data_IF_727043040514
#
_entry.id   IF_727043040514
#
_cell.length_a   1.000
_cell.length_b   1.000
_cell.length_c   1.000
_cell.angle_alpha   90.00
_cell.angle_beta   90.00
_cell.angle_gamma   90.00
#
_symmetry.space_group_name_H-M   'P 1'
#
loop_
_entity.id
_entity.type
_entity.pdbx_description
1 polymer ?
#
# COMPACT_ATOMS: atom_id res chain seq x y z
N UNK A 1 10.37 5.15 -15.71
CA UNK A 1 9.35 4.97 -14.78
C UNK A 1 9.24 4.37 -13.51
N UNK A 2 9.67 5.67 -12.50
CA UNK A 2 9.22 5.58 -10.91
C UNK A 2 8.98 4.53 -10.83
N UNK A 3 9.81 3.10 -10.25
CA UNK A 3 9.23 1.90 -9.30
C UNK A 3 8.71 2.93 -7.86
N UNK A 4 7.83 3.25 -7.78
CA UNK A 4 7.10 3.83 -6.94
C UNK A 4 6.67 2.64 -5.93
N UNK A 5 6.16 1.97 -6.68
CA UNK A 5 5.11 0.69 -5.60
C UNK A 5 5.42 -0.72 -6.54
N UNK A 6 5.97 -1.47 -6.23
CA UNK A 6 6.63 -2.82 -6.49
C UNK A 6 5.69 -3.67 -5.30
N UNK A 7 4.22 -2.92 -5.64
CA UNK A 7 3.45 -4.03 -5.03
C UNK A 7 2.77 -5.52 -5.53
N UNK A 8 3.37 -6.54 -5.38
CA UNK A 8 3.01 -7.51 -5.89
C UNK A 8 1.73 -8.29 -5.98
N UNK A 9 1.07 -7.31 -4.74
CA UNK A 9 -0.53 -7.85 -4.61
C UNK A 9 -1.44 -6.90 -5.18
N UNK A 10 -2.48 -7.56 -5.66
CA UNK A 10 -3.15 -6.92 -7.24
C UNK A 10 -4.60 -7.40 -6.99
N UNK A 11 -5.29 -6.57 -7.86
CA UNK A 11 -6.82 -6.93 -8.24
C UNK A 11 -7.18 -6.40 -9.19
N UNK A 12 -8.44 -7.22 -10.16
CA UNK A 12 -8.76 -6.64 -11.03
C UNK A 12 -10.36 -5.18 -11.20
N UNK A 13 -10.54 -5.19 -10.05
CA UNK A 13 -11.45 -4.28 -9.13
C UNK A 13 -11.32 -3.98 -7.58
N UNK A 14 -11.39 -2.61 -7.12
CA UNK A 14 -10.83 -2.03 -5.89
C UNK A 14 -12.15 -2.90 -5.11
N UNK A 15 -11.07 -3.62 -3.97
CA UNK A 15 -11.93 -4.05 -3.11
C UNK A 15 -11.68 -3.56 -1.41
N UNK A 16 -11.30 -2.30 -1.64
CA UNK A 16 -11.70 -1.52 -0.80
C UNK A 16 -12.33 0.09 -1.58
N UNK A 17 -13.53 -0.32 -0.82
CA UNK A 17 -14.80 1.08 -1.07
C UNK A 17 -14.94 2.00 -0.35
N UNK A 18 -15.55 3.17 -0.46
CA UNK A 18 -15.36 4.20 0.75
C UNK A 18 -16.40 3.86 2.08
N UNK A 19 -16.92 2.30 1.50
CA UNK A 19 -17.80 2.07 3.11
C UNK A 19 -16.86 1.13 4.41
N UNK A 20 -15.54 0.41 3.22
CA UNK A 20 -15.26 -0.49 3.73
C UNK A 20 -13.38 0.17 4.35
N UNK A 21 -13.04 1.26 3.65
CA UNK A 21 -11.88 2.69 4.10
C UNK A 21 -11.85 2.79 5.04
N UNK A 22 -10.91 2.81 6.08
CA UNK A 22 -10.79 3.76 7.36
C UNK A 22 -10.35 5.19 7.09
N UNK A 23 -10.76 5.83 8.03
CA UNK A 23 -10.04 6.99 8.22
C UNK A 23 -8.34 6.87 8.40
N UNK A 24 -6.81 8.19 8.41
CA UNK A 24 -5.80 7.91 9.17
C UNK A 24 -5.66 9.23 9.52
N UNK A 25 -4.61 8.97 10.60
CA UNK A 25 -4.10 10.07 11.49
C UNK A 25 -2.72 10.57 10.93
N UNK A 26 -2.62 9.84 9.82
CA UNK A 26 -1.05 10.22 9.15
C UNK A 26 -1.16 10.88 7.96
N UNK A 27 -2.02 11.66 7.56
CA UNK A 27 -1.88 12.85 6.89
C UNK A 27 -0.52 13.54 7.09
N UNK A 28 0.10 13.95 5.77
CA UNK A 28 1.00 15.68 5.80
C UNK A 28 2.28 14.84 4.86
N UNK A 29 3.38 15.42 5.19
CA UNK A 29 4.32 15.48 3.93
C UNK A 29 5.43 15.03 4.93
N UNK A 30 6.07 13.99 4.13
CA UNK A 30 7.13 13.01 4.18
C UNK A 30 8.16 13.38 3.29
N UNK A 31 9.28 12.80 4.05
CA UNK A 31 10.79 12.78 3.17
C UNK A 31 11.39 11.28 3.31
N UNK A 32 11.71 10.75 2.24
CA UNK A 32 12.22 9.22 2.62
C UNK A 32 13.31 9.54 3.13
N UNK A 33 13.67 8.40 4.10
CA UNK A 33 14.98 8.28 4.86
C UNK A 33 15.89 7.33 3.48
N UNK A 34 17.42 7.94 3.46
CA UNK A 34 18.42 6.70 2.51
C UNK A 34 18.40 7.49 1.03
N UNK A 35 17.88 8.28 0.63
CA UNK A 35 17.71 8.99 -0.56
C UNK A 35 17.62 10.17 -1.11
N UNK A 36 18.87 11.28 -0.86
CA UNK A 36 18.98 12.21 -1.31
C UNK A 36 18.28 12.99 -2.10
N UNK A 37 17.72 12.55 -3.34
CA UNK A 37 17.19 12.71 -4.23
C UNK A 37 15.57 12.60 -4.80
N UNK A 38 14.87 11.93 -3.95
CA UNK A 38 13.21 11.99 -3.75
C UNK A 38 12.93 12.88 -3.28
N UNK A 39 11.73 13.46 -4.14
CA UNK A 39 10.74 14.54 -3.88
C UNK A 39 10.08 13.92 -2.73
N UNK A 40 9.84 14.86 -1.85
CA UNK A 40 8.16 14.90 -0.75
C UNK A 40 7.48 14.28 -1.28
N UNK A 41 7.10 13.32 -0.07
CA UNK A 41 5.35 12.43 -0.48
C UNK A 41 4.66 13.05 0.35
N UNK A 42 3.58 13.87 -0.02
CA UNK A 42 2.47 14.57 0.40
C UNK A 42 1.15 13.47 0.35
N UNK A 43 0.83 13.22 1.70
CA UNK A 43 -0.72 12.49 1.84
C UNK A 43 -1.78 13.31 2.34
N UNK A 44 -3.08 13.83 1.47
CA UNK A 44 -3.65 14.50 1.66
C UNK A 44 -5.42 13.93 1.58
N UNK A 45 -6.31 14.54 2.34
CA UNK A 45 -7.59 14.05 2.31
C UNK A 45 -8.23 14.56 1.32
N UNK A 46 -9.10 14.13 0.52
CA UNK A 46 -9.90 13.93 -1.05
C UNK A 46 -11.17 14.05 -0.91
N UNK A 47 -12.02 13.69 0.45
CA UNK A 47 -12.79 13.28 1.15
C UNK A 47 -13.09 12.30 2.30
N UNK A 48 -13.97 11.94 2.46
CA UNK A 48 -14.27 10.60 3.64
C UNK A 48 -13.74 9.57 3.35
N UNK A 49 -12.93 9.62 3.88
CA UNK A 49 -11.84 8.11 3.41
C UNK A 49 -10.97 7.48 2.32
N UNK A 50 -11.00 9.06 1.78
CA UNK A 50 -10.23 8.80 0.40
C UNK A 50 -9.84 10.15 0.51
N UNK A 51 -8.08 9.25 -0.11
CA UNK A 51 -6.88 10.13 0.09
C UNK A 51 -5.78 10.38 -1.24
N UNK A 52 -5.36 11.60 -1.69
CA UNK A 52 -4.50 12.17 -2.59
C UNK A 52 -3.14 11.44 -2.12
N UNK A 53 -2.08 10.56 -2.71
CA UNK A 53 -0.50 10.57 -2.90
C UNK A 53 -0.31 11.22 -3.60
N UNK A 54 1.10 12.57 -3.33
CA UNK A 54 1.21 12.44 -4.80
C UNK A 54 2.97 12.65 -4.06
N UNK A 55 3.79 12.27 -5.08
CA UNK A 55 5.21 12.94 -5.21
C UNK A 55 5.60 13.20 -6.58
N UNK A 56 6.44 14.44 -6.51
CA UNK A 56 6.60 15.29 -7.77
C UNK A 56 5.64 15.77 -8.07
N UNK A 57 5.41 15.41 -9.20
CA UNK A 57 3.89 15.40 -10.93
C UNK A 57 2.98 14.50 -10.15
N UNK A 58 3.48 13.50 -9.78
CA UNK A 58 2.60 12.18 -9.83
C UNK A 58 1.85 12.29 -8.72
N UNK A 59 0.24 11.88 -9.41
CA UNK A 59 -0.58 12.10 -8.19
C UNK A 59 -1.69 10.69 -8.23
N UNK A 60 -1.49 9.74 -7.09
CA UNK A 60 -2.32 8.55 -7.06
C UNK A 60 -3.76 8.84 -6.06
N UNK A 61 -4.83 8.28 -6.60
CA UNK A 61 -5.82 8.21 -5.51
C UNK A 61 -6.27 7.03 -4.64
N UNK A 62 -5.90 7.06 -3.56
CA UNK A 62 -5.47 6.42 -2.82
C UNK A 62 -6.64 5.95 -1.37
N UNK A 63 -7.05 4.92 -1.11
CA UNK A 63 -8.15 4.53 0.15
C UNK A 63 -6.78 3.26 0.81
N UNK A 64 -7.86 3.60 2.55
CA UNK A 64 -6.56 3.07 2.98
C UNK A 64 -7.97 2.05 4.02
N UNK A 65 -6.91 0.78 4.26
CA UNK A 65 -7.89 0.11 5.06
C UNK A 65 -6.61 -0.05 6.85
N UNK A 66 -7.38 0.20 7.79
CA UNK A 66 -6.55 -0.15 9.31
C UNK A 66 -6.79 -1.86 9.70
N UNK A 67 -5.90 -2.46 9.54
CA UNK A 67 -6.10 -4.35 9.84
C UNK A 67 -6.09 -4.11 11.48
N UNK A 68 -4.34 -3.13 12.13
CA UNK A 68 -4.35 -3.54 13.50
C UNK A 68 -3.54 -2.40 13.99
N UNK A 69 -3.51 -1.60 15.60
CA UNK A 69 -2.13 -0.61 16.07
C UNK A 69 -1.68 0.15 14.66
N UNK A 70 -1.11 -0.30 14.63
CA UNK A 70 -0.26 0.43 13.45
C UNK A 70 -0.23 0.70 11.80
N UNK A 71 -0.71 -0.76 11.38
CA UNK A 71 -0.88 -1.34 9.94
C UNK A 71 -2.10 -0.88 9.62
N UNK A 72 -2.00 -0.97 8.32
CA UNK A 72 -2.90 -0.12 7.38
C UNK A 72 -2.78 -1.37 6.39
N UNK A 73 -3.53 -1.10 5.35
CA UNK A 73 -3.10 -1.78 3.66
C UNK A 73 -3.52 -0.49 2.76
N UNK A 74 -2.60 0.10 1.61
CA UNK A 74 -3.11 1.44 0.75
C UNK A 74 -3.87 0.24 -0.04
N UNK A 75 -4.56 1.25 -0.77
CA UNK A 75 -5.39 0.50 -2.28
C UNK A 75 -5.06 1.82 -3.24
N UNK A 76 -4.35 1.30 -4.07
CA UNK A 76 -4.33 2.56 -5.32
C UNK A 76 -4.66 1.82 -6.57
N UNK A 77 -4.66 2.97 -7.41
CA UNK A 77 -4.89 2.75 -8.80
C UNK A 77 -3.73 2.63 -9.64
N UNK A 78 -3.22 1.29 -10.57
CA UNK A 78 -1.94 1.25 -11.08
C UNK A 78 -2.27 0.86 -12.54
N UNK A 79 -1.70 0.74 -13.34
CA UNK A 79 -1.74 -0.09 -14.60
C UNK A 79 -1.17 -1.28 -14.46
N UNK A 80 -1.34 -2.68 -15.29
CA UNK A 80 -0.19 -3.56 -15.56
C UNK A 80 0.96 -3.26 -16.60
N UNK A 81 2.13 -3.03 -15.86
CA UNK A 81 3.41 -2.75 -16.49
C UNK A 81 3.75 -3.95 -17.53
N UNK A 82 3.24 -5.43 -17.47
CA UNK A 82 3.33 -6.41 -18.34
C UNK A 82 2.25 -6.39 -19.34
N UNK A 83 1.40 -6.16 -19.36
CA UNK A 83 0.11 -6.24 -20.10
C UNK A 83 0.28 -4.85 -21.18
N UNK A 84 -0.22 -5.18 -22.22
CA UNK A 84 0.49 -4.57 -23.84
C UNK A 84 -0.91 -3.20 -23.46
N UNK A 85 -2.19 -3.80 -22.75
CA UNK A 85 -3.66 -2.67 -23.09
C UNK A 85 -3.36 -2.35 -21.99
N UNK A 86 -3.96 -0.94 -21.87
CA UNK A 86 -4.33 -0.13 -20.57
C UNK A 86 -5.14 -0.53 -19.55
N UNK A 87 -5.26 -1.40 -19.46
CA UNK A 87 -5.79 -2.36 -18.52
C UNK A 87 -5.57 -2.12 -16.54
N UNK A 88 -6.53 -1.12 -16.02
CA UNK A 88 -6.38 -0.82 -14.98
C UNK A 88 -6.59 -2.17 -13.66
N UNK A 89 -5.60 -1.83 -13.01
CA UNK A 89 -5.63 -3.26 -11.69
C UNK A 89 -5.55 -1.92 -10.92
N UNK A 90 -5.67 -2.46 -9.33
CA UNK A 90 -5.52 -2.31 -8.14
C UNK A 90 -4.71 -2.72 -7.42
N UNK A 91 -3.78 -2.13 -7.15
CA UNK A 91 -2.18 -2.73 -6.15
C UNK A 91 -2.52 -2.16 -4.84
N UNK A 92 -2.25 -3.22 -3.78
CA UNK A 92 -2.42 -3.24 -2.65
C UNK A 92 -0.54 -3.24 -1.67
N UNK A 93 -0.41 -2.39 -1.13
CA UNK A 93 0.50 -2.29 -0.39
C UNK A 93 0.52 -2.29 1.53
N UNK A 94 0.97 -3.21 2.00
CA UNK A 94 0.94 -3.06 3.61
C UNK A 94 1.71 -1.86 3.94
N UNK A 95 1.54 -1.51 5.06
CA UNK A 95 2.05 0.17 5.35
C UNK A 95 2.03 0.17 7.12
N UNK A 96 3.02 0.26 7.71
CA UNK A 96 2.78 0.77 9.35
C UNK A 96 3.21 2.52 9.49
N UNK A 97 2.47 2.78 10.23
CA UNK A 97 2.92 4.26 10.50
C UNK A 97 2.32 4.70 12.00
N UNK A 98 3.89 5.27 12.24
CA UNK A 98 3.84 4.81 13.78
C UNK A 98 4.70 6.17 14.32
N UNK A 99 4.96 7.02 14.85
CA UNK A 99 5.90 8.04 15.14
C UNK A 99 6.04 8.77 14.54
N UNK A 100 5.35 9.31 13.79
CA UNK A 100 5.88 10.25 12.84
C UNK A 100 6.51 9.49 11.39
N UNK A 101 6.84 8.33 11.36
CA UNK A 101 6.97 7.98 10.02
C UNK A 101 6.04 6.56 9.39
N UNK A 102 6.36 6.82 8.02
CA UNK A 102 5.68 5.35 7.37
C UNK A 102 6.70 4.33 6.58
N UNK A 103 6.23 3.24 6.33
CA UNK A 103 7.05 2.40 6.89
C UNK A 103 5.81 1.85 5.81
N UNK A 104 6.57 1.35 4.29
CA UNK A 104 5.84 1.31 2.94
C UNK A 104 6.64 0.25 2.77
N UNK A 105 5.79 -1.53 2.51
CA UNK A 105 6.42 -2.59 2.54
C UNK A 105 5.73 -3.40 1.23
N UNK A 106 7.20 -3.47 0.37
CA UNK A 106 6.46 -5.12 -0.86
C UNK A 106 6.32 -6.42 -0.05
N UNK A 107 4.84 -6.65 -0.40
CA UNK A 107 5.05 -7.84 0.17
C UNK A 107 4.62 -8.82 -0.84
N UNK A 108 5.91 -10.28 -0.55
CA UNK A 108 6.27 -10.80 -1.70
C UNK A 108 5.03 -11.80 -2.30
N UNK A 109 5.05 -12.55 -3.30
CA UNK A 109 4.06 -13.21 -3.93
C UNK A 109 4.45 -14.84 -3.64
N UNK A 110 5.48 -14.67 -2.80
CA UNK A 110 6.37 -15.98 -3.38
C UNK A 110 5.18 -17.46 -2.03
N UNK A 111 4.74 -16.91 -1.26
CA UNK A 111 5.18 -17.73 0.54
C UNK A 111 3.70 -18.09 0.47
N UNK A 112 2.30 -17.81 -0.24
CA UNK A 112 1.21 -17.78 0.21
C UNK A 112 0.35 -18.44 -0.89
N UNK A 113 0.24 -18.59 -1.95
CA UNK A 113 -0.23 -18.88 -2.90
C UNK A 113 -1.74 -19.76 -2.85
N UNK A 114 -3.31 -19.49 -3.17
CA UNK A 114 -4.25 -20.16 -2.35
C UNK A 114 -4.40 -20.41 -1.17
N UNK A 115 -3.85 -20.08 -0.11
CA UNK A 115 -3.87 -19.94 1.11
C UNK A 115 -5.16 -18.94 1.92
N UNK A 116 -5.94 -18.13 0.92
CA UNK A 116 -6.19 -17.26 1.45
C UNK A 116 -7.57 -17.22 0.73
N UNK A 117 -8.72 -17.09 0.82
CA UNK A 117 -9.88 -16.74 0.17
C UNK A 117 -9.90 -15.90 -0.93
N UNK A 118 -9.75 -16.60 -2.72
CA UNK A 118 -9.63 -15.49 -3.60
C UNK A 118 -8.84 -15.28 -4.09
N UNK A 119 -7.29 -15.73 -3.50
CA UNK A 119 -6.09 -15.27 -3.82
C UNK A 119 -5.79 -16.38 -5.14
N UNK A 120 -4.99 -16.30 -6.11
CA UNK A 120 -4.38 -16.48 -6.66
C UNK A 120 -3.00 -16.24 -7.62
N UNK A 121 -2.13 -16.89 -7.54
CA UNK A 121 -0.53 -16.64 -8.41
C UNK A 121 -0.93 -16.84 -9.90
N UNK A 122 -0.56 -15.64 -10.42
CA UNK A 122 -0.51 -15.27 -12.05
C UNK A 122 0.74 -14.58 -12.28
N UNK A 123 1.95 -14.62 -13.08
CA UNK A 123 3.28 -14.31 -13.58
C UNK A 123 3.84 -13.53 -12.59
N UNK A 124 3.92 -14.27 -11.32
CA UNK A 124 4.51 -13.70 -9.92
C UNK A 124 3.97 -12.45 -9.16
N UNK A 125 2.79 -12.34 -9.63
CA UNK A 125 1.98 -11.57 -8.83
C UNK A 125 0.86 -12.34 -8.22
N UNK A 126 0.36 -11.67 -7.27
CA UNK A 126 -0.79 -12.09 -6.21
C UNK A 126 -2.12 -11.75 -6.30
N UNK A 127 -2.71 -11.85 -7.10
CA UNK A 127 -3.97 -11.52 -7.46
C UNK A 127 -5.22 -11.38 -6.15
N UNK A 128 -5.91 -10.75 -5.67
CA UNK A 128 -6.83 -11.22 -5.09
C UNK A 128 -8.54 -10.53 -5.49
N UNK A 129 -9.78 -11.76 -5.22
CA UNK A 129 -10.71 -11.38 -5.96
C UNK A 129 -11.77 -11.11 -4.70
N UNK A 130 -11.50 -11.06 -3.35
CA UNK A 130 -11.80 -11.20 -2.11
C UNK A 130 -11.18 -10.02 -0.98
N UNK A 131 -12.11 -8.82 -0.50
CA UNK A 131 -11.71 -8.28 0.90
C UNK A 131 -10.91 -9.00 1.92
N UNK A 132 -11.81 -9.82 2.22
CA UNK A 132 -11.41 -10.95 3.16
C UNK A 132 -9.99 -11.68 3.17
N UNK A 133 -9.93 -12.35 1.84
CA UNK A 133 -8.57 -13.12 1.65
C UNK A 133 -7.37 -11.84 1.52
N UNK A 134 -7.63 -10.56 0.80
CA UNK A 134 -6.78 -10.03 0.90
C UNK A 134 -6.32 -9.22 2.60
N UNK A 135 -7.33 -9.02 3.65
CA UNK A 135 -6.90 -8.62 4.84
C UNK A 135 -6.53 -9.97 5.64
N UNK A 136 -6.81 -11.24 5.06
CA UNK A 136 -6.28 -12.13 5.91
C UNK A 136 -4.66 -12.54 5.14
N UNK A 137 -4.31 -12.75 4.21
CA UNK A 137 -3.26 -12.03 3.39
C UNK A 137 -2.40 -11.03 4.46
N UNK A 138 -2.81 -9.88 4.50
CA UNK A 138 -2.29 -8.75 4.96
C UNK A 138 -1.95 -8.96 6.95
N UNK A 139 -2.72 -9.40 7.30
CA UNK A 139 -2.41 -9.94 8.75
C UNK A 139 -1.37 -10.95 8.74
N UNK A 140 -1.51 -12.08 8.13
CA UNK A 140 -0.29 -13.22 7.89
C UNK A 140 1.07 -12.63 7.30
N UNK A 141 0.99 -11.55 6.93
CA UNK A 141 1.99 -10.98 6.24
C UNK A 141 2.95 -9.99 7.35
N UNK A 142 1.78 -9.42 8.40
CA UNK A 142 2.27 -8.21 9.43
C UNK A 142 2.57 -9.47 10.66
N UNK A 143 2.07 -10.62 10.33
CA UNK A 143 2.59 -11.51 12.12
C UNK A 143 4.13 -11.98 11.50
N UNK A 144 4.42 -12.10 10.23
CA UNK A 144 5.88 -12.82 9.81
C UNK A 144 6.80 -11.41 9.89
N UNK A 145 6.33 -10.19 9.62
CA UNK A 145 7.24 -9.42 10.10
C UNK A 145 7.64 -9.24 11.44
N UNK A 146 6.52 -8.82 12.16
CA UNK A 146 6.85 -9.01 13.62
C UNK A 146 7.24 -10.39 14.50
N UNK A 147 7.59 -11.00 13.91
CA UNK A 147 8.48 -12.18 14.85
C UNK A 147 9.67 -12.26 13.56
N UNK A 148 10.11 -11.67 12.70
CA UNK A 148 11.14 -11.29 12.12
C UNK A 148 11.62 -12.87 11.16
N UNK A 149 10.45 -13.38 10.69
CA UNK A 149 10.33 -14.10 9.64
C UNK A 149 10.27 -14.13 8.41
N UNK A 150 10.40 -12.90 7.79
CA UNK A 150 11.17 -12.23 6.70
C UNK A 150 11.86 -10.97 6.84
N UNK A 151 12.58 -10.99 6.14
CA UNK A 151 13.84 -10.12 5.93
C UNK A 151 13.19 -8.72 5.78
N UNK A 152 12.67 -8.02 6.19
CA UNK A 152 11.80 -6.61 5.59
C UNK A 152 12.90 -5.68 5.60
N UNK A 153 12.53 -4.95 4.03
CA UNK A 153 13.48 -3.70 3.77
C UNK A 153 12.37 -2.81 3.05
N UNK A 154 11.69 -2.31 3.91
CA UNK A 154 10.66 -0.90 3.59
C UNK A 154 10.95 0.01 3.58
N UNK A 155 10.18 1.03 2.56
CA UNK A 155 10.53 2.01 2.26
C UNK A 155 10.04 2.60 3.28
N UNK A 156 11.61 3.72 4.09
CA UNK A 156 11.19 4.08 4.74
C UNK A 156 10.89 6.02 4.85
N UNK A 157 9.43 6.55 5.34
CA UNK A 157 9.37 8.11 5.13
C UNK A 157 9.28 8.82 6.39
N UNK A 158 10.12 9.96 6.85
CA UNK A 158 9.93 10.74 8.03
C UNK A 158 8.78 12.10 7.62
N UNK A 159 7.80 11.77 8.34
CA UNK A 159 7.42 13.33 9.06
C UNK A 159 8.00 14.58 8.79
N UNK A 160 8.13 15.40 7.34
CA UNK A 160 8.66 16.92 8.04
C UNK A 160 7.93 18.08 8.24
N UNK A 161 6.55 18.07 8.11
CA UNK A 161 5.72 19.00 8.09
C UNK A 161 4.40 18.75 8.88
N UNK A 162 3.84 18.87 10.12
CA UNK A 162 2.25 19.26 10.32
C UNK A 162 1.49 19.81 9.81
N UNK A 163 1.18 19.85 8.35
CA UNK A 163 0.05 21.20 7.96
C UNK A 163 -0.52 21.39 9.26
N UNK A 164 -1.13 22.38 9.75
CA UNK A 164 -1.71 22.85 10.67
C UNK A 164 -3.29 23.59 9.68
N UNK A 165 -3.84 22.92 9.79
CA UNK A 165 -5.31 23.32 9.11
C UNK A 165 -5.97 24.41 9.78
#
# INVERSE_FOLDING_TARGET
MACLLSACWLSEKPLLTAKTASGVDFTGTYRALGEEERSDLVISTRGKHAYEVRQGEEKISTRYLKLRGDWYLAQYKGKDEEERDDEVVYLYQPMRAVSGRLYMYSADCDDTPGEFRGMKREKGACSFTSLDGLKAAALAFIGRIEKGEIADDPQVWVKVSVTRH
#
